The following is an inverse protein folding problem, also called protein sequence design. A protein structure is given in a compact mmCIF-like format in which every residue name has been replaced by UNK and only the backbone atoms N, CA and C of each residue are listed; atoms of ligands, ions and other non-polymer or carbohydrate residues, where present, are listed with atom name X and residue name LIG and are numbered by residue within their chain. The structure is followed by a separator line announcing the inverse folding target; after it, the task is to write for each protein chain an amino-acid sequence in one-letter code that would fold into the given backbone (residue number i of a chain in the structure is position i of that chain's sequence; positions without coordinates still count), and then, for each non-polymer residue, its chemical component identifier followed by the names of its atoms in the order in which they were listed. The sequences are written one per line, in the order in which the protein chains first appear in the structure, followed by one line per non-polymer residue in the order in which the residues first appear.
data_IF_697694132474
#
_entry.id   IF_697694132474
#
_cell.length_a   1.000
_cell.length_b   1.000
_cell.length_c   1.000
_cell.angle_alpha   90.00
_cell.angle_beta   90.00
_cell.angle_gamma   90.00
#
_symmetry.space_group_name_H-M   'P 1'
#
loop_
_entity.id
_entity.type
_entity.pdbx_description
1 polymer ?
#
# COMPACT_ATOMS: atom_id res chain seq x y z
N UNK A 1 -8.14 -18.82 3.44
CA UNK A 1 -7.68 -19.64 4.91
C UNK A 1 -7.28 -19.00 5.98
N UNK A 2 -6.03 -17.46 5.93
CA UNK A 2 -5.81 -17.26 7.39
C UNK A 2 -6.62 -16.58 8.06
N UNK A 3 -8.03 -16.16 7.96
CA UNK A 3 -9.03 -15.77 8.60
C UNK A 3 -9.56 -17.06 9.76
N UNK A 4 -9.91 -18.45 8.98
CA UNK A 4 -10.13 -19.36 10.07
C UNK A 4 -8.93 -19.76 11.21
N UNK A 5 -7.61 -19.49 10.92
CA UNK A 5 -6.62 -19.82 11.64
C UNK A 5 -6.67 -18.98 12.48
N UNK A 6 -6.71 -17.47 12.32
CA UNK A 6 -6.34 -16.03 13.05
C UNK A 6 -7.63 -16.35 14.21
N UNK A 7 -9.01 -16.65 13.61
CA UNK A 7 -10.38 -17.12 14.59
C UNK A 7 -9.85 -17.82 15.97
N UNK A 8 -8.79 -18.93 15.60
CA UNK A 8 -8.68 -19.97 16.15
C UNK A 8 -7.76 -19.39 17.32
N UNK A 9 -6.45 -18.66 17.13
CA UNK A 9 -5.56 -18.49 17.71
C UNK A 9 -5.81 -17.08 18.57
N UNK A 10 -6.25 -16.31 17.94
CA UNK A 10 -6.66 -15.04 19.31
C UNK A 10 -7.57 -15.03 19.80
N UNK A 11 -8.54 -16.31 19.99
CA UNK A 11 -9.49 -15.80 21.14
C UNK A 11 -10.42 -14.64 20.26
N UNK A 12 -11.79 -14.22 20.95
CA UNK A 12 -12.71 -13.52 20.47
C UNK A 12 -12.16 -11.55 20.36
N UNK A 13 -11.32 -11.37 21.98
CA UNK A 13 -10.97 -10.21 22.23
C UNK A 13 -9.84 -9.53 21.00
N UNK A 14 -8.95 -10.76 20.69
CA UNK A 14 -7.49 -10.25 20.46
C UNK A 14 -8.34 -10.00 18.91
N UNK A 15 -9.00 -11.16 18.20
CA UNK A 15 -9.62 -10.69 16.90
C UNK A 15 -10.27 -9.61 16.73
N UNK A 16 -10.92 -9.10 17.59
CA UNK A 16 -11.55 -7.87 17.31
C UNK A 16 -10.30 -6.39 16.99
N UNK A 17 -9.73 -6.42 17.88
CA UNK A 17 -8.19 -5.64 17.90
C UNK A 17 -7.71 -5.87 16.20
N UNK A 18 -6.97 -7.14 16.19
CA UNK A 18 -6.49 -7.35 15.03
C UNK A 18 -7.54 -6.83 13.90
N UNK A 19 -8.59 -6.87 13.73
CA UNK A 19 -9.49 -6.94 12.95
C UNK A 19 -9.73 -5.10 12.64
N UNK A 20 -9.82 -4.50 13.96
CA UNK A 20 -9.71 -2.82 13.49
C UNK A 20 -8.07 -2.22 12.74
N UNK A 21 -7.11 -2.88 13.71
CA UNK A 21 -5.97 -2.77 12.91
C UNK A 21 -5.62 -2.87 11.81
N UNK A 22 -6.40 -4.05 10.63
CA UNK A 22 -5.98 -4.38 9.26
C UNK A 22 -7.37 -3.09 8.73
N UNK A 23 -8.46 -3.31 9.21
CA UNK A 23 -9.68 -2.40 8.28
C UNK A 23 -8.90 -1.15 8.62
N UNK A 24 -9.24 -0.31 9.74
CA UNK A 24 -8.56 1.10 9.31
C UNK A 24 -7.80 1.59 8.43
N UNK A 25 -6.71 1.21 8.63
CA UNK A 25 -5.45 1.52 7.25
C UNK A 25 -5.90 1.31 5.76
N UNK A 26 -6.42 0.28 5.96
CA UNK A 26 -6.73 -0.11 4.45
C UNK A 26 -8.45 1.14 4.26
N UNK A 27 -9.24 1.35 4.96
CA UNK A 27 -9.66 2.23 4.37
C UNK A 27 -9.78 3.74 4.43
N UNK A 28 -8.53 4.08 5.18
CA UNK A 28 -7.85 5.44 5.55
C UNK A 28 -7.02 5.43 4.07
N UNK A 29 -6.52 4.46 3.32
CA UNK A 29 -5.81 4.25 2.51
C UNK A 29 -6.65 4.22 1.02
N UNK A 30 -7.71 3.68 1.31
CA UNK A 30 -9.06 3.53 -0.25
C UNK A 30 -9.52 5.10 0.02
N UNK A 31 -9.72 6.13 1.30
CA UNK A 31 -10.15 7.40 0.85
C UNK A 31 -9.15 8.16 0.56
N UNK A 32 -7.70 7.74 1.02
CA UNK A 32 -6.93 8.82 0.99
C UNK A 32 -6.15 8.89 -0.60
N UNK A 33 -6.50 7.90 -1.18
CA UNK A 33 -5.73 7.44 -2.69
C UNK A 33 -6.79 8.59 -3.55
N UNK A 34 -7.69 9.16 -2.96
CA UNK A 34 -8.45 9.95 -4.14
C UNK A 34 -8.94 9.52 -5.41
N UNK A 35 -8.67 8.20 -5.54
CA UNK A 35 -8.72 7.92 -7.32
C UNK A 35 -7.72 8.20 -7.97
N UNK A 36 -6.57 9.15 -7.44
CA UNK A 36 -5.55 9.08 -8.26
C UNK A 36 -4.22 8.04 -8.76
N UNK A 37 -4.41 6.90 -8.18
CA UNK A 37 -3.67 6.21 -8.69
C UNK A 37 -4.63 5.65 -10.14
N UNK A 38 -5.89 5.68 -10.25
CA UNK A 38 -6.55 5.57 -11.03
C UNK A 38 -6.13 6.28 -12.77
N UNK A 39 -6.25 7.56 -12.27
CA UNK A 39 -5.34 8.58 -13.02
C UNK A 39 -3.96 8.76 -13.68
N UNK A 40 -3.56 8.34 -12.94
CA UNK A 40 -2.18 7.64 -13.39
C UNK A 40 -2.38 6.66 -14.39
N UNK A 41 -2.67 5.87 -14.10
CA UNK A 41 -2.74 4.56 -15.30
C UNK A 41 -3.42 4.90 -16.76
N UNK A 42 -4.67 5.83 -16.43
CA UNK A 42 -4.97 6.31 -17.77
C UNK A 42 -3.97 7.50 -18.56
N UNK A 43 -3.68 8.12 -17.69
CA UNK A 43 -2.57 9.36 -18.56
C UNK A 43 -0.74 8.43 -18.77
N UNK A 44 -0.28 7.33 -17.84
CA UNK A 44 0.59 6.18 -18.48
C UNK A 44 0.25 5.44 -19.85
N UNK A 45 -1.06 5.45 -19.70
CA UNK A 45 -1.93 4.59 -20.78
C UNK A 45 -1.94 5.20 -22.22
N UNK A 46 -2.59 6.47 -22.02
CA UNK A 46 -2.16 7.66 -23.14
C UNK A 46 -1.42 8.16 -23.67
N UNK A 47 -0.22 8.39 -23.02
CA UNK A 47 1.46 8.80 -23.13
C UNK A 47 2.76 7.58 -22.71
N UNK A 48 2.55 6.67 -23.21
CA UNK A 48 3.39 5.80 -22.19
C UNK A 48 4.85 6.69 -22.76
N UNK A 49 5.09 7.05 -23.81
CA UNK A 49 6.46 7.51 -24.10
C UNK A 49 6.73 8.97 -22.78
N UNK A 50 5.95 9.42 -22.34
CA UNK A 50 5.95 10.43 -21.05
C UNK A 50 5.95 9.54 -19.22
N UNK A 51 5.74 8.29 -19.37
CA UNK A 51 5.33 7.95 -18.22
C UNK A 51 6.01 8.03 -17.17
N UNK A 52 7.36 8.26 -17.42
CA UNK A 52 8.33 8.46 -16.19
C UNK A 52 8.45 9.88 -15.90
N UNK A 53 7.93 11.11 -16.77
CA UNK A 53 7.80 11.88 -16.39
C UNK A 53 6.26 12.40 -15.53
N UNK A 54 5.65 11.77 -15.64
CA UNK A 54 3.96 11.27 -15.38
C UNK A 54 3.70 11.13 -13.78
N UNK A 55 4.67 9.74 -13.53
CA UNK A 55 5.20 9.68 -12.19
C UNK A 55 6.22 10.32 -11.49
N UNK A 56 6.48 11.37 -11.87
CA UNK A 56 7.43 11.91 -11.46
C UNK A 56 6.85 13.02 -10.80
N UNK A 57 5.85 13.78 -11.67
CA UNK A 57 4.91 14.60 -11.26
C UNK A 57 3.68 14.33 -9.84
N UNK A 58 3.69 12.83 -9.71
CA UNK A 58 3.04 12.03 -8.51
C UNK A 58 3.61 12.17 -7.50
N UNK A 59 5.14 12.19 -8.04
CA UNK A 59 5.94 11.61 -6.68
C UNK A 59 5.57 12.27 -5.17
N UNK A 60 5.28 14.19 -5.47
CA UNK A 60 4.95 14.93 -4.64
C UNK A 60 3.83 15.10 -3.99
N UNK A 61 2.80 14.46 -4.85
CA UNK A 61 1.49 14.02 -4.26
C UNK A 61 1.01 13.32 -3.69
N UNK A 62 1.62 12.12 -3.95
CA UNK A 62 2.05 10.52 -3.10
C UNK A 62 2.81 10.89 -2.15
N UNK A 63 3.47 11.87 -1.97
CA UNK A 63 4.41 11.89 -0.36
C UNK A 63 3.06 13.01 0.33
N UNK A 64 2.46 13.71 0.18
CA UNK A 64 1.83 14.71 0.65
C UNK A 64 0.32 13.66 0.90
N UNK A 65 -0.21 13.04 0.08
CA UNK A 65 -1.07 11.47 0.72
C UNK A 65 -0.52 10.53 1.68
N UNK A 66 1.06 10.06 1.58
CA UNK A 66 1.71 9.09 2.63
C UNK A 66 1.54 9.92 3.72
N UNK A 67 1.96 11.64 4.10
CA UNK A 67 2.09 11.88 5.08
C UNK A 67 -0.07 12.59 5.92
N UNK A 68 -0.60 12.88 4.96
CA UNK A 68 -1.89 12.72 5.38
C UNK A 68 -2.46 11.48 5.90
N UNK A 69 -2.71 10.51 5.16
CA UNK A 69 -2.58 8.71 5.90
C UNK A 69 -2.21 8.60 6.77
N UNK A 70 -0.91 8.88 6.93
CA UNK A 70 -0.09 8.55 8.22
C UNK A 70 -0.71 9.22 9.28
N UNK A 71 -0.92 10.87 8.94
CA UNK A 71 -1.74 11.45 9.93
C UNK A 71 -2.62 11.01 10.39
N UNK A 72 -3.72 10.68 9.51
CA UNK A 72 -4.99 10.78 9.89
C UNK A 72 -4.92 9.01 10.99
N UNK A 73 -4.32 8.16 10.30
CA UNK A 73 -4.42 6.59 10.84
C UNK A 73 -3.64 6.83 12.30
N UNK A 74 -2.77 7.75 12.59
CA UNK A 74 -2.49 7.56 13.94
C UNK A 74 -3.19 8.56 14.99
N UNK A 75 -3.91 9.95 14.19
CA UNK A 75 -4.58 10.40 15.06
C UNK A 75 -6.17 9.24 15.56
N UNK A 76 -6.24 8.25 14.16
CA UNK A 76 -7.86 7.72 14.73
C UNK A 76 -7.13 6.50 15.52
N UNK A 77 -6.45 5.90 15.34
CA UNK A 77 -5.55 4.67 16.00
C UNK A 77 -5.34 5.46 18.01
N UNK A 78 -5.13 6.58 18.35
CA UNK A 78 -5.04 7.54 19.12
C UNK A 78 -6.45 7.62 20.00
N UNK A 79 -6.99 7.87 18.87
CA UNK A 79 -8.48 7.94 19.87
C UNK A 79 -9.34 6.73 20.25
N UNK A 80 -9.01 6.05 18.81
CA UNK A 80 -9.78 4.21 19.57
C UNK A 80 -9.08 3.57 20.45
N UNK A 81 -7.72 3.50 20.51
CA UNK A 81 -6.86 2.77 21.52
C UNK A 81 -6.59 3.13 23.04
N UNK A 82 -7.48 4.52 23.01
CA UNK A 82 -6.88 4.99 23.94
C UNK A 82 -6.79 4.22 25.50
N UNK A 83 -8.48 3.58 25.68
CA UNK A 83 -8.88 2.68 26.60
C UNK A 83 -8.42 1.21 26.72
N UNK A 84 -7.93 1.10 25.56
CA UNK A 84 -6.94 -0.53 25.13
C UNK A 84 -5.61 -1.01 26.08
N UNK A 85 -5.28 -2.04 26.35
CA UNK A 85 -4.60 -2.46 26.80
C UNK A 85 -3.42 -1.61 25.63
N UNK A 86 -1.81 -2.02 26.36
CA UNK A 86 -0.58 -1.43 26.05
C UNK A 86 -0.28 -2.16 24.62
N UNK A 87 -0.82 -2.92 24.83
CA UNK A 87 -0.05 -4.28 23.53
C UNK A 87 -0.87 -3.59 22.26
N UNK A 88 -2.07 -3.63 22.45
CA UNK A 88 -3.28 -2.97 21.44
C UNK A 88 -2.04 -1.55 20.43
N UNK A 89 -1.88 -0.67 21.15
CA UNK A 89 -1.24 0.40 20.82
C UNK A 89 -0.03 0.05 20.14
N UNK A 90 0.85 -0.59 20.80
CA UNK A 90 2.08 -1.33 20.00
C UNK A 90 2.24 -1.61 18.67
N UNK A 91 0.76 -2.72 18.44
CA UNK A 91 0.48 -3.22 17.58
C UNK A 91 -0.18 -2.66 16.57
N UNK A 92 -0.40 -1.42 17.01
CA UNK A 92 -1.38 -0.24 16.05
C UNK A 92 -0.33 0.50 15.46
N UNK A 93 0.78 0.78 16.19
CA UNK A 93 1.69 1.69 15.57
C UNK A 93 2.42 1.06 14.88
N UNK A 94 3.11 -0.28 14.67
CA UNK A 94 3.52 -1.23 13.84
C UNK A 94 2.39 -1.06 12.51
N UNK A 95 1.11 -1.30 12.39
CA UNK A 95 0.07 -0.53 11.58
C UNK A 95 -0.06 0.33 10.42
N UNK A 96 0.89 1.71 11.57
CA UNK A 96 1.15 3.29 10.70
C UNK A 96 1.82 2.76 9.58
N UNK A 97 2.50 1.56 8.99
CA UNK A 97 3.65 1.68 7.76
C UNK A 97 2.30 0.93 6.70
N UNK A 98 0.97 0.49 7.10
CA UNK A 98 0.22 -0.34 6.35
C UNK A 98 -0.29 0.93 4.87
N UNK A 99 -0.72 1.91 5.87
CA UNK A 99 -1.14 2.85 4.96
C UNK A 99 -0.16 3.32 3.31
N UNK A 100 0.91 4.05 3.59
CA UNK A 100 1.67 4.29 2.53
C UNK A 100 2.13 2.91 2.21
N UNK A 101 2.50 2.17 2.63
CA UNK A 101 2.71 0.58 1.71
C UNK A 101 1.48 0.26 0.78
N UNK A 102 0.41 0.45 1.27
CA UNK A 102 -1.32 -0.24 0.59
C UNK A 102 -0.80 0.94 -0.70
N UNK A 103 -0.77 2.29 -0.74
CA UNK A 103 -0.75 3.13 -1.49
C UNK A 103 0.33 2.93 -2.96
N UNK A 104 1.42 2.92 -2.13
CA UNK A 104 2.67 2.33 -2.80
C UNK A 104 2.42 1.21 -3.64
N UNK A 105 1.53 0.42 -2.84
CA UNK A 105 0.71 -0.62 -3.91
C UNK A 105 -0.28 -0.52 -5.20
N UNK A 106 -1.24 0.49 -4.58
CA UNK A 106 -2.03 0.51 -5.48
C UNK A 106 -1.35 1.84 -6.90
N UNK A 107 -0.82 2.59 -6.35
CA UNK A 107 0.34 3.69 -7.82
C UNK A 107 1.00 2.18 -8.47
N UNK A 108 1.62 1.47 -7.94
CA UNK A 108 2.52 0.49 -8.92
C UNK A 108 1.87 -0.49 -9.14
N UNK A 109 0.73 -0.89 -8.98
CA UNK A 109 -0.47 -1.66 -9.96
C UNK A 109 -1.23 -1.05 -10.80
N UNK A 110 -1.51 0.08 -10.52
CA UNK A 110 -2.05 1.34 -11.92
C UNK A 110 -1.12 1.94 -12.73
N UNK A 111 0.35 1.71 -12.38
CA UNK A 111 1.24 2.15 -13.31
C UNK A 111 1.75 0.67 -14.20
N UNK A 112 1.64 -0.11 -13.30
CA UNK A 112 1.56 -1.78 -14.56
C UNK A 112 0.43 -1.59 -15.38
N UNK A 113 -0.44 -1.29 -14.99
CA UNK A 113 -2.03 -1.67 -15.76
C UNK A 113 -1.61 -0.66 -16.69
N UNK A 114 -1.28 0.54 -16.66
CA UNK A 114 -1.31 1.68 -17.67
C UNK A 114 -0.36 1.29 -18.82
N UNK A 115 0.90 0.48 -18.06
CA UNK A 115 1.65 -0.04 -18.90
C UNK A 115 1.35 -1.05 -20.18
N UNK A 116 -0.31 -1.67 -19.55
CA UNK A 116 -0.61 -2.47 -20.20
C UNK A 116 0.15 -3.97 -19.78
N UNK A 117 1.51 -3.95 -18.74
CA UNK A 117 1.89 -4.81 -17.90
C UNK A 117 0.99 -6.01 -17.56
N UNK A 118 0.25 -6.99 -17.88
CA UNK A 118 -0.81 -7.45 -17.05
C UNK A 118 -0.54 -8.74 -16.46
N UNK A 119 0.78 -9.34 -16.78
CA UNK A 119 1.60 -10.30 -16.03
C UNK A 119 2.25 -10.01 -14.96
N UNK A 120 3.22 -9.11 -14.67
CA UNK A 120 3.37 -8.65 -13.28
C UNK A 120 2.16 -7.88 -12.53
N UNK A 121 1.68 -7.48 -13.42
CA UNK A 121 0.17 -6.72 -12.27
C UNK A 121 -0.68 -8.02 -11.86
N UNK A 122 -1.33 -9.03 -12.38
CA UNK A 122 -1.62 -10.06 -11.69
C UNK A 122 -0.75 -10.85 -10.58
N UNK A 123 0.32 -11.02 -10.92
CA UNK A 123 0.96 -11.97 -9.76
C UNK A 123 1.21 -10.88 -8.39
N UNK A 124 1.95 -9.77 -8.89
CA UNK A 124 1.90 -8.69 -7.81
C UNK A 124 0.63 -8.36 -7.05
N UNK A 125 -0.76 -8.31 -7.44
CA UNK A 125 -1.87 -7.99 -6.93
C UNK A 125 -2.27 -9.60 -5.91
N UNK A 126 -1.40 -10.69 -5.97
CA UNK A 126 -1.91 -11.53 -4.89
C UNK A 126 -0.64 -11.93 -3.83
N UNK A 127 0.49 -11.04 -4.01
CA UNK A 127 1.68 -10.96 -3.12
C UNK A 127 1.02 -10.78 -1.54
N UNK A 128 0.23 -9.71 -1.49
CA UNK A 128 -0.09 -9.20 0.24
C UNK A 128 -0.81 -10.54 0.55
N UNK A 129 -1.83 -11.20 0.03
CA UNK A 129 -2.41 -11.92 0.52
C UNK A 129 -1.96 -13.60 0.78
N UNK A 130 -0.79 -13.91 0.03
CA UNK A 130 0.10 -14.88 0.11
C UNK A 130 1.22 -14.60 0.96
N UNK A 131 1.81 -13.70 1.05
CA UNK A 131 2.45 -13.14 2.10
C UNK A 131 2.47 -12.94 3.50
N UNK A 132 1.04 -13.13 3.65
CA UNK A 132 0.32 -13.17 5.09
C UNK A 132 0.11 -13.91 5.54
N UNK A 133 -0.71 -15.23 4.53
CA UNK A 133 -0.86 -16.13 4.58
C UNK A 133 -0.11 -17.46 5.06
N UNK A 134 0.58 -17.14 4.54
CA UNK A 134 2.42 -17.51 5.20
C UNK A 134 2.63 -17.47 5.99
N UNK A 135 3.00 -16.14 6.47
CA UNK A 135 3.23 -15.90 7.90
C UNK A 135 2.36 -16.04 9.11
N UNK A 136 1.05 -15.98 8.52
CA UNK A 136 0.59 -16.39 9.48
C UNK A 136 0.25 -17.87 10.05
N UNK A 137 0.36 -18.89 8.43
CA UNK A 137 0.70 -20.25 9.09
C UNK A 137 1.72 -20.68 9.93
N UNK A 138 3.17 -19.87 9.18
CA UNK A 138 4.30 -19.89 10.34
C UNK A 138 4.19 -20.01 11.81
N UNK A 139 3.21 -18.66 12.17
CA UNK A 139 2.51 -18.21 13.63
C UNK A 139 1.94 -19.54 14.15
N UNK A 140 0.77 -19.96 13.27
CA UNK A 140 -0.02 -21.22 13.82
C UNK A 140 1.17 -22.43 14.47
N UNK A 141 2.27 -22.83 13.01
CA UNK A 141 3.09 -23.46 13.07
C UNK A 141 3.52 -23.58 14.16
N UNK A 142 4.50 -22.92 15.02
CA UNK A 142 5.16 -22.45 15.78
C UNK A 142 4.28 -22.36 16.99
N UNK A 143 2.82 -21.85 17.22
CA UNK A 143 2.33 -21.99 18.63
C UNK A 143 1.87 -20.72 19.08
N UNK A 144 2.07 -19.84 18.26
CA UNK A 144 2.45 -18.09 18.98
C UNK A 144 0.83 -17.49 18.37
N UNK A 145 0.22 -16.86 19.60
CA UNK A 145 -1.36 -16.37 19.74
C UNK A 145 -0.69 -15.19 19.96
N UNK A 146 -0.20 -14.24 19.10
CA UNK A 146 0.11 -12.89 19.64
C UNK A 146 -0.69 -12.13 18.70
N UNK A 147 -1.45 -11.10 19.13
CA UNK A 147 -1.96 -9.59 18.89
C UNK A 147 -0.34 -8.87 17.44
N UNK A 148 0.45 -8.84 18.31
CA UNK A 148 1.96 -7.95 18.00
C UNK A 148 2.10 -9.17 16.97
N UNK A 149 2.89 -10.03 16.78
CA UNK A 149 2.97 -10.98 15.93
C UNK A 149 1.89 -11.11 14.49
N UNK A 150 0.63 -11.19 14.99
CA UNK A 150 -0.14 -11.32 13.75
C UNK A 150 -0.30 -9.38 12.94
N UNK A 151 -0.13 -8.40 13.75
CA UNK A 151 0.29 -7.18 13.44
C UNK A 151 1.37 -7.05 12.35
N UNK A 152 2.47 -7.78 13.28
CA UNK A 152 3.64 -7.54 11.77
C UNK A 152 3.55 -8.24 10.92
N UNK A 153 2.86 -9.49 10.78
CA UNK A 153 2.91 -10.65 9.36
C UNK A 153 2.24 -10.08 8.20
N UNK A 154 1.10 -9.09 9.19
CA UNK A 154 0.26 -8.60 8.36
C UNK A 154 0.94 -6.79 7.77
N UNK A 155 1.36 -5.87 8.14
CA UNK A 155 2.76 -5.05 7.79
C UNK A 155 3.55 -5.51 7.19
N UNK A 156 4.25 -6.49 7.34
CA UNK A 156 5.34 -6.92 6.30
C UNK A 156 4.96 -7.87 5.15
N UNK A 157 4.02 -8.36 5.39
CA UNK A 157 3.19 -8.15 3.95
C UNK A 157 2.82 -7.54 2.99
N UNK A 158 2.36 -6.46 3.69
CA UNK A 158 1.69 -5.29 2.95
C UNK A 158 3.01 -4.13 2.38
N UNK A 159 4.02 -4.37 3.07
CA UNK A 159 5.20 -3.29 2.95
C UNK A 159 5.92 -3.89 2.21
N UNK A 160 6.34 -5.71 1.85
CA UNK A 160 6.84 -6.36 1.25
C UNK A 160 5.90 -6.22 -0.68
N UNK A 161 4.92 -5.95 0.16
CA UNK A 161 4.10 -6.21 -1.27
C UNK A 161 3.87 -4.71 -2.41
N UNK A 162 3.98 -3.46 -1.33
CA UNK A 162 3.81 -2.25 -1.90
C UNK A 162 5.31 -1.54 -2.15
N UNK A 163 6.53 -1.94 -1.84
CA UNK A 163 7.94 -1.53 -2.24
C UNK A 163 8.31 -2.47 -3.26
N UNK A 164 7.75 -3.79 -3.30
CA UNK A 164 8.17 -4.74 -4.59
C UNK A 164 7.19 -4.11 -6.13
N UNK A 165 6.01 -4.46 -5.95
CA UNK A 165 5.27 -3.46 -6.87
C UNK A 165 5.73 -2.08 -7.43
N UNK A 166 5.75 -1.01 -7.10
CA UNK A 166 6.35 0.30 -6.90
C UNK A 166 7.46 0.16 -7.90
N UNK A 167 8.18 -0.48 -7.08
CA UNK A 167 9.84 -0.44 -7.43
C UNK A 167 9.75 -1.08 -9.53
N UNK A 168 9.06 -2.03 -9.09
CA UNK A 168 9.08 -3.36 -10.19
C UNK A 168 7.85 -2.41 -11.60
N UNK A 169 7.25 -1.56 -10.80
CA UNK A 169 6.46 -0.46 -11.74
C UNK A 169 7.52 0.59 -12.47
N UNK A 170 7.95 1.21 -11.66
CA UNK A 170 9.20 2.62 -11.62
C UNK A 170 10.29 2.34 -12.69
N UNK A 171 10.97 0.89 -12.58
CA UNK A 171 12.00 0.26 -12.82
C UNK A 171 11.72 -0.08 -14.09
N UNK A 172 10.38 -0.53 -14.85
CA UNK A 172 9.80 -0.79 -16.41
C UNK A 172 8.94 0.32 -17.11
N UNK A 173 9.41 2.17 -16.28
CA UNK A 173 9.09 2.73 -17.09
C UNK A 173 9.90 2.76 -18.18
N UNK A 174 9.97 3.16 -19.58
CA UNK A 174 10.19 3.60 -20.87
C UNK A 174 10.67 5.02 -20.15
N UNK A 175 11.45 5.48 -20.67
CA UNK A 175 12.56 6.64 -20.93
C UNK A 175 11.82 6.86 -22.74
N UNK A 176 11.05 7.44 -23.02
CA UNK A 176 10.61 8.08 -24.37
C UNK A 176 11.60 9.23 -24.43
N UNK A 177 12.62 9.49 -25.21
CA UNK A 177 12.94 10.77 -25.75
C UNK A 177 11.90 11.85 -25.50
N UNK A 178 12.72 12.51 -24.34
CA UNK A 178 11.56 13.92 -24.52
C UNK A 178 12.30 15.18 -25.46
N UNK A 179 11.24 15.00 -26.37
CA UNK A 179 12.03 16.04 -27.45
C UNK A 179 11.32 17.17 -26.40
N UNK A 180 12.94 18.07 -26.66
CA UNK A 180 13.45 19.26 -26.08
C UNK A 180 11.61 19.94 -25.66
N UNK A 181 11.69 20.08 -24.47
CA UNK A 181 10.12 21.17 -24.60
C UNK A 181 10.47 22.25 -25.26
N UNK A 182 9.71 22.99 -25.92
CA UNK A 182 9.42 24.11 -27.03
C UNK A 182 9.83 25.13 -26.18
N UNK A 183 11.33 25.88 -26.82
CA UNK A 183 11.38 27.11 -26.27
C UNK A 183 10.45 28.09 -26.68
N UNK A 184 10.53 29.17 -25.48
CA UNK A 184 9.40 30.23 -25.15
C UNK A 184 9.41 30.56 -26.58
N UNK A 185 10.78 30.98 -27.34
CA UNK A 185 10.59 31.46 -28.69
C UNK A 185 9.53 30.87 -29.94
N UNK A 186 9.39 29.57 -30.02
CA UNK A 186 8.62 28.86 -30.57
C UNK A 186 6.89 29.02 -30.21
N UNK A 187 7.11 29.31 -29.24
CA UNK A 187 5.11 29.43 -28.56
C UNK A 187 4.75 30.87 -28.90
N UNK A 188 5.55 31.88 -29.51
CA UNK A 188 5.28 33.12 -29.70
C UNK A 188 5.49 33.57 -31.32
N UNK A 189 5.13 32.52 -31.98
CA UNK A 189 5.61 32.62 -33.60
C UNK A 189 3.85 32.09 -34.15
#
# INVERSE_FOLDING_TARGET
MSGVLVARMLGVEDRGYLALLVLMPVIISQLGGLGLPISASYFVAREPARARAIARSLSTVYLSQVFFIMAVHFVVLSLLTRNDPPMVWSAGLITLTVGPASLAHQYGLRLLQGQQRFRPFNLLRLVPAGVYAIGILLLFLVGTESLIFAAVAYSVSVVVAGSGTLMIALVGLRQGDAAPSPSRGEMVR
#
